data_IF_901216198957
#
_entry.id   IF_901216198957
#
_cell.length_a   1.000
_cell.length_b   1.000
_cell.length_c   1.000
_cell.angle_alpha   90.00
_cell.angle_beta   90.00
_cell.angle_gamma   90.00
#
_symmetry.space_group_name_H-M   'P 1'
#
loop_
_entity.id
_entity.type
_entity.pdbx_description
1 polymer ?
#
# COMPACT_ATOMS: atom_id res chain seq x y z
N UNK A 1 -27.86 -6.81 -40.55
CA UNK A 1 -28.41 -5.97 -39.92
C UNK A 1 -27.92 -6.34 -39.08
N UNK A 2 -27.91 -7.69 -38.64
CA UNK A 2 -27.11 -7.78 -37.10
C UNK A 2 -25.92 -7.09 -36.43
N UNK A 3 -24.84 -7.14 -37.49
CA UNK A 3 -23.54 -6.91 -37.71
C UNK A 3 -22.98 -5.53 -37.32
N UNK A 4 -24.06 -4.78 -37.28
CA UNK A 4 -24.23 -2.83 -37.02
C UNK A 4 -24.23 -3.02 -35.51
N UNK A 5 -25.70 -4.05 -35.48
CA UNK A 5 -25.52 -4.49 -33.69
C UNK A 5 -24.75 -4.45 -32.30
N UNK A 6 -24.37 -5.59 -32.85
CA UNK A 6 -23.17 -6.42 -32.49
C UNK A 6 -21.97 -5.35 -32.25
N UNK A 7 -21.75 -4.91 -33.72
CA UNK A 7 -20.41 -3.70 -33.41
C UNK A 7 -21.00 -2.34 -32.15
N UNK A 8 -21.97 -1.72 -32.33
CA UNK A 8 -22.93 -1.01 -31.59
C UNK A 8 -22.30 -1.37 -29.91
N UNK A 9 -22.76 -2.64 -29.74
CA UNK A 9 -23.03 -2.89 -28.57
C UNK A 9 -21.59 -3.39 -27.97
N UNK A 10 -20.60 -3.76 -28.68
CA UNK A 10 -19.45 -4.01 -27.90
C UNK A 10 -18.63 -2.79 -28.10
N UNK A 11 -19.02 -1.58 -28.85
CA UNK A 11 -18.19 -0.31 -28.66
C UNK A 11 -18.90 0.05 -27.23
N UNK A 12 -19.92 0.77 -27.30
CA UNK A 12 -20.22 0.91 -25.83
C UNK A 12 -19.73 0.52 -24.34
N UNK A 13 -19.59 -1.21 -24.75
CA UNK A 13 -19.01 -2.06 -23.62
C UNK A 13 -17.60 -1.73 -23.09
N UNK A 14 -16.87 -1.24 -24.51
CA UNK A 14 -15.53 -0.78 -24.33
C UNK A 14 -15.34 0.55 -23.95
N UNK A 15 -16.21 1.45 -24.23
CA UNK A 15 -16.44 3.17 -23.84
C UNK A 15 -16.33 3.11 -22.73
N UNK A 16 -17.52 2.27 -21.59
CA UNK A 16 -17.90 2.19 -20.22
C UNK A 16 -16.12 1.60 -19.86
N UNK A 17 -15.54 0.35 -20.51
CA UNK A 17 -14.65 -0.04 -19.38
C UNK A 17 -13.57 1.19 -19.73
N UNK A 18 -13.17 1.85 -20.68
CA UNK A 18 -12.31 3.14 -20.71
C UNK A 18 -12.77 3.81 -19.64
N UNK A 19 -13.89 4.49 -19.58
CA UNK A 19 -14.11 5.49 -18.63
C UNK A 19 -13.97 4.48 -16.85
N UNK A 20 -14.42 3.53 -16.87
CA UNK A 20 -13.58 3.03 -15.88
C UNK A 20 -11.94 2.50 -15.18
N UNK A 21 -11.49 2.64 -16.24
CA UNK A 21 -9.53 2.44 -16.28
C UNK A 21 -9.65 3.62 -16.16
N UNK A 22 -10.35 5.31 -16.17
CA UNK A 22 -9.52 6.23 -15.92
C UNK A 22 -9.06 6.49 -14.81
N UNK A 23 -7.56 6.36 -13.96
CA UNK A 23 -7.19 6.55 -12.87
C UNK A 23 -7.74 7.45 -11.53
N UNK A 24 -8.77 7.35 -10.87
CA UNK A 24 -9.49 8.19 -10.14
C UNK A 24 -8.59 8.16 -8.83
N UNK A 25 -7.64 8.85 -8.73
CA UNK A 25 -6.49 9.43 -7.91
C UNK A 25 -7.49 9.93 -6.79
N UNK A 26 -7.68 8.93 -5.48
CA UNK A 26 -8.45 8.78 -4.56
C UNK A 26 -6.86 9.03 -3.53
N UNK A 27 -7.45 9.07 -2.11
CA UNK A 27 -6.40 9.34 -1.49
C UNK A 27 -5.67 8.39 -0.93
N UNK A 28 -6.69 7.34 -1.35
CA UNK A 28 -6.02 5.25 -1.09
C UNK A 28 -4.83 5.54 -2.46
N UNK A 29 -4.60 6.18 -3.14
CA UNK A 29 -4.16 5.85 -4.13
C UNK A 29 -2.55 6.92 -3.68
N UNK A 30 -2.57 7.82 -3.17
CA UNK A 30 -1.11 8.61 -2.50
C UNK A 30 -0.58 7.78 -1.47
N UNK A 31 -1.63 7.64 -0.69
CA UNK A 31 -1.03 6.77 1.02
C UNK A 31 -0.69 5.06 0.56
N UNK A 32 -1.02 4.63 -0.63
CA UNK A 32 -0.54 3.15 -0.67
C UNK A 32 1.50 3.33 -1.37
N UNK A 33 1.45 4.54 -2.12
CA UNK A 33 2.57 4.74 -2.75
C UNK A 33 3.53 5.25 -2.02
N UNK A 34 2.91 6.69 -0.78
CA UNK A 34 3.99 7.03 -0.20
C UNK A 34 4.45 5.61 0.24
N UNK A 35 3.44 5.08 1.34
CA UNK A 35 4.01 3.73 2.75
C UNK A 35 4.98 2.64 1.51
N UNK A 36 4.68 2.83 0.60
CA UNK A 36 5.71 2.10 -0.30
C UNK A 36 7.08 1.81 -0.43
N UNK A 37 7.32 3.65 -1.14
CA UNK A 37 8.26 4.58 -0.57
C UNK A 37 9.30 4.15 0.60
N UNK A 38 8.62 4.62 1.68
CA UNK A 38 9.06 4.59 3.35
C UNK A 38 9.68 2.80 3.32
N UNK A 39 9.12 1.90 2.59
CA UNK A 39 9.23 0.55 2.75
C UNK A 39 10.41 0.25 2.50
N UNK A 40 10.40 0.66 0.94
CA UNK A 40 11.29 0.47 0.20
C UNK A 40 12.85 0.75 0.80
N UNK A 41 12.68 2.17 0.97
CA UNK A 41 13.50 3.07 2.03
C UNK A 41 14.47 1.70 3.20
N UNK A 42 13.47 1.42 3.76
CA UNK A 42 13.36 0.84 5.22
C UNK A 42 14.12 -0.56 4.10
N UNK A 43 13.95 -1.02 3.31
CA UNK A 43 14.35 -2.40 3.09
C UNK A 43 16.08 -2.11 2.09
N UNK A 44 15.92 -1.27 1.49
CA UNK A 44 17.20 -0.85 1.07
C UNK A 44 18.24 -0.63 2.32
N UNK A 45 17.95 -0.03 3.66
CA UNK A 45 18.59 0.61 4.88
C UNK A 45 19.14 -0.69 5.17
N UNK A 46 18.04 -2.05 5.29
CA UNK A 46 18.09 -3.43 6.41
C UNK A 46 19.07 -3.98 5.29
N UNK A 47 18.84 -4.46 3.57
CA UNK A 47 19.59 -4.83 3.15
C UNK A 47 21.29 -4.09 2.92
N UNK A 48 21.51 -3.28 3.10
CA UNK A 48 23.11 -2.92 3.16
C UNK A 48 23.39 -2.76 4.46
N UNK A 49 22.86 -3.57 5.67
CA UNK A 49 23.12 -3.65 7.25
C UNK A 49 23.39 -1.90 7.79
N UNK A 50 22.78 -0.92 7.17
CA UNK A 50 23.05 0.10 7.50
C UNK A 50 21.71 1.12 8.38
N UNK A 51 22.14 1.71 9.18
CA UNK A 51 21.35 2.47 10.28
C UNK A 51 20.09 1.33 10.66
N UNK A 52 20.33 0.39 11.46
CA UNK A 52 19.57 -0.65 12.06
C UNK A 52 18.37 0.09 12.74
N UNK A 53 18.67 1.07 13.40
CA UNK A 53 17.49 1.97 13.98
C UNK A 53 16.29 2.45 13.18
N UNK A 54 16.87 3.59 11.94
CA UNK A 54 16.38 4.07 10.68
C UNK A 54 15.58 3.11 10.24
N UNK A 55 16.18 1.81 9.94
CA UNK A 55 15.27 1.03 9.28
C UNK A 55 14.02 0.09 9.85
N UNK A 56 14.28 0.33 11.50
CA UNK A 56 13.44 0.13 11.92
C UNK A 56 11.86 0.84 11.82
N UNK A 57 12.42 2.46 12.39
CA UNK A 57 11.54 3.12 12.37
C UNK A 57 10.90 3.19 11.17
N UNK A 58 11.47 3.57 9.68
CA UNK A 58 10.81 3.59 8.83
C UNK A 58 9.96 2.48 8.50
N UNK A 59 10.45 1.17 8.15
CA UNK A 59 9.73 0.07 8.72
C UNK A 59 8.13 -0.21 9.32
N UNK A 60 8.00 0.49 10.72
CA UNK A 60 7.11 1.10 11.42
C UNK A 60 6.33 1.68 10.81
N UNK A 61 6.92 2.71 10.36
CA UNK A 61 6.26 3.69 9.50
C UNK A 61 5.42 3.60 8.27
N UNK A 62 5.78 2.89 7.57
CA UNK A 62 5.68 1.78 6.00
C UNK A 62 4.63 0.92 6.39
N UNK A 63 4.61 0.29 7.53
CA UNK A 63 3.52 -0.55 7.89
C UNK A 63 2.37 -0.12 8.75
N UNK A 64 2.13 0.97 8.81
CA UNK A 64 1.25 2.07 9.65
C UNK A 64 0.43 2.55 8.66
N UNK A 65 1.06 3.10 7.57
CA UNK A 65 0.85 3.71 6.64
C UNK A 65 0.11 2.56 5.91
N UNK A 66 0.96 1.16 5.32
CA UNK A 66 0.16 0.18 4.69
C UNK A 66 -1.66 -0.52 5.56
N UNK A 67 -1.50 -0.17 6.98
CA UNK A 67 -2.87 -0.74 7.80
C UNK A 67 -3.48 0.28 7.72
N UNK A 68 -3.09 1.82 7.43
CA UNK A 68 -4.77 2.63 6.91
C UNK A 68 -5.01 2.33 5.71
N UNK A 69 -3.78 1.76 4.90
CA UNK A 69 -4.54 1.49 3.13
C UNK A 69 -5.63 0.29 3.41
N UNK A 70 -4.98 -0.48 4.30
CA UNK A 70 -6.27 -2.10 4.62
C UNK A 70 -6.99 -1.20 5.12
N UNK A 71 -7.18 -0.70 5.93
CA UNK A 71 -8.68 0.23 6.24
C UNK A 71 -9.67 0.86 5.25
N UNK A 72 -9.15 1.29 5.15
CA UNK A 72 -9.44 2.25 3.39
C UNK A 72 -10.13 1.02 2.50
N UNK A 73 -9.17 0.41 1.82
CA UNK A 73 -9.88 -0.94 1.13
C UNK A 73 -10.90 -2.14 1.67
N UNK A 74 -10.73 -1.79 3.18
CA UNK A 74 -11.63 -2.65 4.00
C UNK A 74 -11.13 -4.11 3.67
N UNK A 75 -9.85 -4.27 3.39
CA UNK A 75 -9.01 -6.00 3.64
C UNK A 75 -8.87 -6.43 4.49
N UNK A 76 -9.48 -7.66 5.00
CA UNK A 76 -9.27 -8.06 6.29
C UNK A 76 -8.02 -8.77 6.79
N UNK A 77 -7.00 -8.95 5.59
CA UNK A 77 -5.58 -9.90 4.74
C UNK A 77 -4.68 -8.85 5.58
N UNK A 78 -5.12 -7.63 4.59
CA UNK A 78 -3.99 -6.16 4.62
C UNK A 78 -3.75 -5.75 6.03
N UNK A 79 -4.57 -5.91 6.86
CA UNK A 79 -5.20 -4.93 8.22
C UNK A 79 -4.42 -5.74 8.97
N UNK A 80 -4.76 -6.92 8.81
CA UNK A 80 -4.17 -8.09 10.23
C UNK A 80 -2.74 -8.21 10.17
N UNK A 81 -2.47 -8.45 8.84
CA UNK A 81 -0.99 -8.33 8.40
C UNK A 81 0.25 -7.00 8.83
N UNK A 82 -0.56 -5.82 8.61
CA UNK A 82 -0.22 -5.06 9.07
C UNK A 82 0.12 -4.13 10.46
N UNK A 83 -1.19 -4.48 11.28
CA UNK A 83 -1.14 -4.42 12.36
C UNK A 83 -0.36 -5.53 13.44
N UNK A 84 -0.21 -6.22 13.08
CA UNK A 84 0.61 -7.42 13.73
C UNK A 84 2.40 -6.83 13.51
N UNK A 85 2.22 -6.65 12.05
CA UNK A 85 4.27 -6.07 11.93
C UNK A 85 4.19 -4.42 12.38
N UNK A 86 3.26 -3.54 12.88
CA UNK A 86 3.24 -2.33 13.46
C UNK A 86 3.41 -2.60 14.90
N UNK A 87 3.11 -3.87 15.72
CA UNK A 87 3.15 -4.05 16.90
C UNK A 87 4.12 -4.20 17.51
N UNK A 88 5.37 -5.52 16.28
CA UNK A 88 6.36 -6.10 16.86
C UNK A 88 7.34 -5.17 16.33
N UNK A 89 6.78 -4.42 15.35
CA UNK A 89 8.19 -3.34 14.67
C UNK A 89 8.17 -2.01 16.08
N UNK A 90 7.33 -1.85 16.22
CA UNK A 90 7.08 -0.55 17.61
C UNK A 90 7.77 -1.16 18.63
N UNK A 91 7.58 -2.53 19.21
CA UNK A 91 8.46 -2.99 20.82
C UNK A 91 9.81 -2.79 20.18
N UNK A 92 10.25 -2.72 18.77
CA UNK A 92 11.41 -2.86 18.93
C UNK A 92 12.07 -1.41 18.79
N UNK A 93 11.33 -0.56 18.47
CA UNK A 93 11.87 0.95 18.46
C UNK A 93 12.02 1.07 19.85
N UNK A 94 10.58 0.78 20.76
CA UNK A 94 10.58 0.74 22.02
C UNK A 94 11.86 0.40 22.58
N UNK A 95 12.00 -0.55 22.66
CA UNK A 95 12.89 -1.24 23.00
C UNK A 95 14.89 -0.86 23.13
N UNK A 96 14.29 -0.14 21.89
CA UNK A 96 16.26 0.61 21.38
C UNK A 96 16.11 2.16 21.86
N UNK A 97 14.54 2.72 22.20
CA UNK A 97 14.78 4.09 22.95
C UNK A 97 14.70 3.61 24.40
N UNK A 98 14.42 2.73 25.20
CA UNK A 98 14.23 2.31 25.96
C UNK A 98 15.81 1.79 26.69
N UNK A 99 16.43 1.43 25.93
CA UNK A 99 18.33 1.19 25.63
C UNK A 99 18.37 -0.07 26.42
N UNK A 100 17.54 -1.17 26.18
CA UNK A 100 17.43 -2.31 26.63
C UNK A 100 17.36 -3.86 26.05
#
# INVERSE_FOLDING_TARGET
MKLKEIRSKKKKQIEKRLEKAWLEFDLSWWVKWASSLILLTAMILRGGQAYPFADLVLSTLGCAGWLAVGVMWKDRALIILNAAAVVILASGVVRVLAGV
#
